data_IF_087262592686
#
_entry.id   IF_087262592686
#
_cell.length_a   1.000
_cell.length_b   1.000
_cell.length_c   1.000
_cell.angle_alpha   90.00
_cell.angle_beta   90.00
_cell.angle_gamma   90.00
#
_symmetry.space_group_name_H-M   'P 1'
#
loop_
_entity.id
_entity.type
_entity.pdbx_description
1 polymer ?
#
# COMPACT_ATOMS: atom_id res chain seq x y z
N UNK A 1 2.83 13.02 -21.82
CA UNK A 1 1.91 13.67 -20.88
C UNK A 1 2.72 13.49 -19.32
N UNK A 2 4.16 12.63 -19.72
CA UNK A 2 4.95 12.20 -18.60
C UNK A 2 6.00 13.80 -17.74
N UNK A 3 6.11 14.12 -18.71
CA UNK A 3 7.11 15.78 -18.48
C UNK A 3 6.36 16.75 -17.57
N UNK A 4 5.76 16.68 -16.75
CA UNK A 4 4.57 17.60 -15.50
C UNK A 4 4.26 16.70 -14.32
N UNK A 5 5.65 16.22 -13.88
CA UNK A 5 5.55 15.35 -12.87
C UNK A 5 6.47 16.39 -11.59
N UNK A 6 5.74 17.06 -10.37
CA UNK A 6 6.92 17.16 -9.52
C UNK A 6 7.81 16.26 -9.22
N UNK A 7 9.34 16.55 -8.81
CA UNK A 7 10.26 15.65 -8.16
C UNK A 7 9.29 15.10 -7.03
N UNK A 8 8.75 15.86 -6.13
CA UNK A 8 8.21 16.09 -4.69
C UNK A 8 7.33 14.78 -5.34
N UNK A 9 6.59 15.46 -6.07
CA UNK A 9 5.19 13.89 -6.67
C UNK A 9 5.93 12.82 -6.82
N UNK A 10 6.67 12.99 -7.97
CA UNK A 10 7.56 11.19 -7.82
C UNK A 10 7.97 10.79 -6.69
N UNK A 11 8.97 11.61 -5.88
CA UNK A 11 9.25 10.81 -4.45
C UNK A 11 8.23 10.57 -3.65
N UNK A 12 7.19 10.29 -3.88
CA UNK A 12 5.98 10.16 -3.10
C UNK A 12 5.25 9.22 -3.56
N UNK A 13 5.33 9.13 -5.04
CA UNK A 13 4.99 7.77 -5.48
C UNK A 13 5.75 6.59 -5.52
N UNK A 14 7.60 6.84 -5.56
CA UNK A 14 8.35 5.62 -5.18
C UNK A 14 8.15 5.60 -3.59
N UNK A 15 8.16 6.46 -2.76
CA UNK A 15 7.41 6.20 -1.22
C UNK A 15 6.46 5.29 -1.49
N UNK A 16 5.71 5.55 -1.60
CA UNK A 16 3.75 4.26 -1.67
C UNK A 16 4.32 3.05 -2.41
N UNK A 17 4.57 3.09 -3.48
CA UNK A 17 5.11 2.22 -4.06
C UNK A 17 5.88 1.04 -3.26
N UNK A 18 7.23 2.18 -2.82
CA UNK A 18 7.81 0.90 -1.68
C UNK A 18 7.41 0.87 -0.69
N UNK A 19 6.38 1.40 -0.23
CA UNK A 19 5.15 1.32 1.09
C UNK A 19 4.11 -0.02 0.99
N UNK A 20 3.75 -0.43 -0.28
CA UNK A 20 3.04 -0.92 -1.23
C UNK A 20 4.16 -2.73 -0.89
N UNK A 21 5.07 -2.46 -1.26
CA UNK A 21 6.17 -3.93 -1.52
C UNK A 21 6.42 -4.47 -0.08
N UNK A 22 6.54 -3.00 0.78
CA UNK A 22 7.00 -3.64 2.67
C UNK A 22 5.73 -4.15 3.22
N UNK A 23 4.64 -3.65 2.62
CA UNK A 23 3.16 -3.94 3.52
C UNK A 23 2.77 -5.54 2.99
N UNK A 24 2.70 -5.82 1.56
CA UNK A 24 2.54 -7.26 1.25
C UNK A 24 3.36 -8.55 1.59
N UNK A 25 5.11 -7.95 1.69
CA UNK A 25 6.00 -8.78 2.17
C UNK A 25 5.87 -9.17 3.99
N UNK A 26 5.58 -8.30 4.77
CA UNK A 26 5.26 -8.13 6.11
C UNK A 26 4.24 -8.84 6.70
N UNK A 27 2.73 -8.08 5.91
CA UNK A 27 1.28 -9.19 6.37
C UNK A 27 1.95 -10.60 5.63
N UNK A 28 2.21 -11.01 4.38
CA UNK A 28 2.57 -12.52 3.97
C UNK A 28 3.86 -12.95 5.14
N UNK A 29 4.21 -12.13 5.46
CA UNK A 29 5.81 -12.91 6.97
C UNK A 29 4.70 -13.08 7.86
N UNK A 30 4.64 -12.64 8.50
CA UNK A 30 3.02 -12.35 9.83
C UNK A 30 2.22 -13.69 9.38
N UNK A 31 1.51 -13.57 8.61
CA UNK A 31 0.69 -14.88 7.85
C UNK A 31 1.07 -16.01 8.43
N UNK A 32 2.63 -16.23 7.66
CA UNK A 32 3.38 -17.09 7.79
C UNK A 32 3.59 -17.75 9.69
N UNK A 33 4.01 -16.98 10.19
CA UNK A 33 4.68 -16.97 11.53
C UNK A 33 3.18 -17.09 12.25
N UNK A 34 2.34 -16.51 12.04
CA UNK A 34 0.88 -17.12 12.45
C UNK A 34 0.30 -16.10 13.06
N UNK A 35 0.42 -14.63 12.70
CA UNK A 35 -0.23 -13.71 12.92
C UNK A 35 -1.66 -13.38 12.19
N UNK A 36 -2.47 -12.88 12.40
CA UNK A 36 -4.25 -12.74 11.80
C UNK A 36 -3.98 -11.08 11.28
N UNK A 37 -4.82 -11.32 10.27
CA UNK A 37 -5.02 -10.35 9.33
C UNK A 37 -6.00 -8.97 10.02
N UNK A 38 -5.77 -8.15 10.56
CA UNK A 38 -7.04 -7.59 11.66
C UNK A 38 -7.60 -6.66 10.36
N UNK A 39 -7.02 -6.69 9.43
CA UNK A 39 -8.53 -5.30 8.13
C UNK A 39 -9.32 -6.56 7.82
N UNK A 40 -10.56 -6.53 8.04
CA UNK A 40 -11.44 -7.46 7.77
C UNK A 40 -11.69 -7.70 6.36
N UNK A 41 -11.54 -6.87 5.80
CA UNK A 41 -11.83 -6.79 3.93
C UNK A 41 -10.56 -7.53 3.21
N UNK A 42 -8.58 -7.21 3.87
CA UNK A 42 -8.04 -8.09 3.26
C UNK A 42 -7.93 -9.14 3.92
N UNK A 43 -8.82 -9.71 5.01
CA UNK A 43 -8.86 -11.05 6.15
C UNK A 43 -9.57 -11.96 4.97
N UNK A 44 -10.64 -11.28 4.49
CA UNK A 44 -12.21 -11.64 3.64
C UNK A 44 -11.62 -12.55 1.94
N UNK A 45 -10.60 -11.46 1.57
CA UNK A 45 -9.94 -11.24 0.85
C UNK A 45 -8.54 -12.68 0.45
N UNK A 46 -7.86 -12.41 1.79
CA UNK A 46 -6.53 -13.24 1.60
C UNK A 46 -7.45 -14.73 1.89
N UNK A 47 -8.45 -15.22 2.75
CA UNK A 47 -9.16 -16.36 2.93
C UNK A 47 -10.07 -16.84 1.96
N UNK A 48 -10.48 -16.05 0.96
CA UNK A 48 -10.75 -16.42 -0.93
C UNK A 48 -9.90 -16.91 -1.26
N UNK A 49 -8.98 -16.08 -1.78
CA UNK A 49 -7.60 -16.30 -2.62
C UNK A 49 -6.80 -16.14 -2.12
N UNK A 50 -6.06 -16.06 -0.83
CA UNK A 50 -4.79 -15.97 -0.14
C UNK A 50 -3.68 -14.66 -0.56
N UNK A 51 -2.59 -14.61 -1.07
CA UNK A 51 -1.91 -13.41 -0.61
C UNK A 51 -1.63 -13.19 -2.18
N UNK A 52 -2.31 -13.68 -2.96
CA UNK A 52 -2.71 -13.71 -4.72
C UNK A 52 -3.82 -12.40 -4.60
N UNK A 53 -4.85 -12.89 -3.81
CA UNK A 53 -6.11 -11.74 -3.61
C UNK A 53 -5.80 -10.26 -3.08
N UNK A 54 -5.23 -10.77 -2.23
CA UNK A 54 -4.17 -9.27 -1.47
C UNK A 54 -3.39 -8.50 -2.23
N UNK A 55 -2.65 -8.88 -3.03
CA UNK A 55 -1.98 -8.14 -4.19
C UNK A 55 -3.23 -7.43 -5.24
N UNK A 56 -3.97 -8.26 -5.44
CA UNK A 56 -5.09 -7.89 -6.28
C UNK A 56 -5.88 -6.63 -5.72
N UNK A 57 -5.93 -6.99 -4.26
CA UNK A 57 -6.50 -5.54 -3.79
C UNK A 57 -5.97 -4.69 -3.49
N UNK A 58 -4.12 -4.21 -3.78
CA UNK A 58 -3.55 -3.25 -3.40
C UNK A 58 -3.28 -2.91 -4.66
N UNK A 59 -3.06 -3.91 -6.15
CA UNK A 59 -2.65 -3.11 -7.27
C UNK A 59 -4.64 -2.86 -7.64
N UNK A 60 -5.52 -2.83 -7.46
CA UNK A 60 -6.62 -2.24 -7.21
C UNK A 60 -6.93 -0.67 -6.98
N UNK A 61 -6.02 -1.05 -5.88
CA UNK A 61 -6.37 0.61 -5.13
C UNK A 61 -4.89 1.71 -5.50
N UNK A 62 -3.96 1.13 -6.32
CA UNK A 62 -2.51 1.63 -6.88
C UNK A 62 -3.68 1.96 -8.06
N UNK A 63 -4.06 1.27 -9.08
CA UNK A 63 -4.98 1.45 -10.53
C UNK A 63 -5.68 3.15 -9.82
N UNK A 64 -6.62 2.68 -9.29
CA UNK A 64 -7.65 3.81 -8.41
C UNK A 64 -6.70 4.71 -8.51
N UNK A 65 -5.68 5.24 -7.52
CA UNK A 65 -4.52 6.14 -7.44
C UNK A 65 -4.32 6.74 -8.43
N UNK A 66 -3.69 6.37 -9.50
CA UNK A 66 -3.13 6.35 -10.74
C UNK A 66 -3.61 7.23 -11.66
N UNK A 67 -5.55 6.42 -11.89
CA UNK A 67 -6.37 6.91 -12.81
C UNK A 67 -6.44 8.26 -12.10
N UNK A 68 -7.19 8.37 -10.83
CA UNK A 68 -7.42 9.67 -9.91
C UNK A 68 -6.88 10.86 -9.65
N UNK A 69 -5.43 10.02 -9.92
CA UNK A 69 -4.01 11.73 -10.47
C UNK A 69 -4.87 12.70 -11.62
N UNK A 70 -5.53 11.64 -12.74
CA UNK A 70 -5.57 12.82 -13.62
C UNK A 70 -6.54 13.86 -13.76
N UNK A 71 -7.81 13.35 -12.51
CA UNK A 71 -8.69 13.61 -12.00
C UNK A 71 -8.48 15.55 -11.40
N UNK A 72 -7.38 15.21 -10.22
CA UNK A 72 -6.98 16.44 -9.69
C UNK A 72 -6.12 16.82 -10.56
N UNK A 73 -6.20 18.35 -9.97
CA UNK A 73 -5.39 19.28 -9.89
C UNK A 73 -4.61 19.46 -9.89
N UNK A 74 -3.68 20.13 -10.62
CA UNK A 74 -1.56 19.97 -10.63
C UNK A 74 -1.45 20.54 -9.30
N UNK A 75 -1.81 21.31 -8.56
CA UNK A 75 -1.64 22.26 -7.70
C UNK A 75 -1.74 20.75 -5.94
N UNK A 76 -2.76 19.83 -6.30
CA UNK A 76 -2.83 19.04 -5.25
C UNK A 76 -2.42 17.98 -6.02
N UNK A 77 -1.82 17.27 -6.98
CA UNK A 77 -1.10 16.37 -7.16
C UNK A 77 -0.47 15.36 -6.39
N UNK A 78 0.06 16.11 -5.76
CA UNK A 78 1.09 15.08 -4.51
C UNK A 78 0.26 14.71 -3.00
N UNK A 79 -0.80 15.06 -3.35
CA UNK A 79 -1.78 14.64 -2.33
C UNK A 79 -2.23 13.08 -2.56
N UNK A 80 -2.48 12.85 -3.96
CA UNK A 80 -2.83 11.15 -4.78
C UNK A 80 -1.74 10.40 -3.81
N UNK A 81 -0.61 10.11 -4.42
CA UNK A 81 0.64 9.45 -3.79
C UNK A 81 0.49 9.50 -1.86
N UNK A 82 0.33 10.62 -1.57
CA UNK A 82 0.70 11.42 0.01
C UNK A 82 -0.82 10.00 0.41
N UNK A 83 -1.87 10.38 -0.09
CA UNK A 83 -3.01 9.73 0.62
C UNK A 83 -2.82 8.08 0.48
N UNK A 84 -2.26 7.39 -0.79
CA UNK A 84 -2.16 5.97 -0.76
C UNK A 84 -1.03 5.95 -0.14
N UNK A 85 -0.02 6.56 0.16
CA UNK A 85 1.52 6.23 0.72
C UNK A 85 1.23 5.55 2.43
N UNK A 86 0.39 6.79 2.59
CA UNK A 86 0.54 7.09 4.44
C UNK A 86 -0.28 5.88 4.88
N UNK A 87 -1.37 5.55 4.43
CA UNK A 87 -2.04 4.20 5.14
C UNK A 87 -0.93 2.93 5.22
N UNK A 88 -0.47 2.90 4.00
CA UNK A 88 0.81 1.40 3.76
C UNK A 88 1.79 1.89 4.74
N UNK A 89 2.44 2.57 5.00
CA UNK A 89 3.29 3.27 5.73
C UNK A 89 3.11 2.85 6.96
N UNK A 90 1.50 3.34 7.81
CA UNK A 90 1.42 2.90 9.21
C UNK A 90 1.25 1.40 8.86
N UNK A 91 0.50 0.62 7.96
CA UNK A 91 0.71 -1.06 7.99
C UNK A 91 2.02 -1.51 8.01
N UNK A 92 3.07 -0.93 7.47
CA UNK A 92 4.03 -1.24 7.46
C UNK A 92 5.09 -0.99 8.96
N UNK A 93 4.66 -0.18 9.26
CA UNK A 93 5.06 0.53 10.93
C UNK A 93 4.38 -0.86 12.08
N UNK A 94 3.04 -1.09 11.67
CA UNK A 94 2.35 -2.08 12.59
C UNK A 94 2.66 -3.52 12.60
N UNK A 95 3.13 -3.56 11.18
CA UNK A 95 3.49 -5.04 10.73
C UNK A 95 4.67 -5.42 11.25
N UNK A 96 5.59 -4.64 11.20
CA UNK A 96 6.62 -4.57 11.95
C UNK A 96 6.89 -4.56 13.08
N UNK A 97 6.59 -3.75 14.00
CA UNK A 97 6.08 -4.11 15.16
C UNK A 97 5.65 -5.60 15.64
N UNK A 98 4.49 -5.77 15.30
CA UNK A 98 4.51 -7.11 15.38
C UNK A 98 5.14 -8.51 15.46
N UNK A 99 5.17 -8.31 14.38
CA UNK A 99 6.62 -9.38 14.04
C UNK A 99 7.76 -8.93 14.80
N UNK A 100 8.15 -8.23 14.96
CA UNK A 100 9.50 -7.82 15.85
C UNK A 100 8.93 -8.34 17.56
N UNK A 101 7.70 -8.35 18.00
CA UNK A 101 7.66 -8.99 19.19
C UNK A 101 7.05 -10.46 18.95
N UNK A 102 6.99 -10.66 18.30
CA UNK A 102 6.32 -12.31 18.20
C UNK A 102 7.75 -12.99 17.38
N UNK A 103 9.00 -12.66 17.48
CA UNK A 103 10.37 -13.23 17.51
C UNK A 103 11.01 -13.35 18.95
#
# INVERSE_FOLDING_TARGET
>A
MLSRVSRHERALWTVAVAALVLDVVLTTYGLRIGLVEMNPLAASVIAQSGVVGMVALKAAALTVAVVGRALVPRRYAALVPLALGVPWLLAVGINTVMIANAL
#
